data_IF_807042556667
#
_entry.id   IF_807042556667
#
_cell.length_a   1.000
_cell.length_b   1.000
_cell.length_c   1.000
_cell.angle_alpha   90.00
_cell.angle_beta   90.00
_cell.angle_gamma   90.00
#
_symmetry.space_group_name_H-M   'P 1'
#
loop_
_entity.id
_entity.type
_entity.pdbx_description
1 polymer ?
#
# COMPACT_ATOMS: atom_id res chain seq x y z
N UNK A 1 42.84 25.52 9.67
CA UNK A 1 42.69 24.10 9.12
C UNK A 1 42.06 22.99 9.96
N UNK A 2 40.70 23.11 9.88
CA UNK A 2 40.14 21.58 10.67
C UNK A 2 39.64 20.68 9.64
N UNK A 3 40.24 19.57 8.88
CA UNK A 3 39.45 18.72 8.60
C UNK A 3 38.79 17.63 9.26
N UNK A 4 37.80 18.08 9.28
CA UNK A 4 36.89 16.98 10.42
C UNK A 4 36.65 15.98 9.42
N UNK A 5 37.38 14.99 9.70
CA UNK A 5 37.21 13.45 9.34
C UNK A 5 35.98 12.78 9.68
N UNK A 6 34.56 13.11 8.73
CA UNK A 6 33.33 12.11 9.75
C UNK A 6 34.15 10.50 9.58
N UNK A 7 34.46 10.35 10.48
CA UNK A 7 34.15 8.84 10.35
C UNK A 7 33.09 8.00 9.20
N UNK A 8 33.94 6.97 8.49
CA UNK A 8 32.68 5.96 7.32
C UNK A 8 31.88 5.45 8.41
N UNK A 9 30.84 5.38 8.58
CA UNK A 9 29.51 4.70 9.32
C UNK A 9 30.24 3.17 8.72
N UNK A 10 30.11 2.25 9.83
CA UNK A 10 30.59 1.09 8.90
C UNK A 10 29.10 0.48 8.00
N UNK A 11 29.22 -0.22 7.12
CA UNK A 11 28.55 -0.71 6.30
C UNK A 11 27.27 -1.38 6.73
N UNK A 12 27.40 -2.19 8.05
CA UNK A 12 26.54 -3.07 8.71
C UNK A 12 25.79 -1.69 9.25
N UNK A 13 26.20 0.03 10.17
CA UNK A 13 25.10 0.77 10.28
C UNK A 13 24.32 1.28 9.18
N UNK A 14 24.94 1.54 7.81
CA UNK A 14 24.29 1.83 6.69
C UNK A 14 22.81 0.98 6.71
N UNK A 15 23.26 -0.39 6.19
CA UNK A 15 22.51 -0.75 6.16
C UNK A 15 21.48 -1.33 6.86
N UNK A 16 21.43 -1.32 8.06
CA UNK A 16 20.89 -0.95 9.60
C UNK A 16 19.59 0.33 9.10
N UNK A 17 20.04 1.21 8.80
CA UNK A 17 19.59 2.84 8.92
C UNK A 17 18.56 2.25 7.39
N UNK A 18 19.14 1.90 6.25
CA UNK A 18 18.27 1.78 5.00
C UNK A 18 17.42 0.36 5.14
N UNK A 19 17.41 -0.30 6.48
CA UNK A 19 16.34 -1.30 6.62
C UNK A 19 15.56 -0.59 6.80
N UNK A 20 15.66 0.05 8.24
CA UNK A 20 14.00 0.34 8.92
C UNK A 20 13.45 1.63 7.72
N UNK A 21 14.08 2.06 6.59
CA UNK A 21 13.77 3.42 6.07
C UNK A 21 12.48 2.65 5.02
N UNK A 22 13.48 1.42 4.62
CA UNK A 22 12.17 0.48 3.42
C UNK A 22 10.64 -0.09 3.43
N UNK A 23 11.05 -0.76 5.13
CA UNK A 23 9.04 -0.82 5.63
C UNK A 23 8.57 0.68 5.91
N UNK A 24 9.71 1.45 6.18
CA UNK A 24 8.76 3.04 6.61
C UNK A 24 7.95 3.69 5.24
N UNK A 25 8.98 3.79 4.51
CA UNK A 25 8.74 3.80 2.98
C UNK A 25 7.28 2.86 2.19
N UNK A 26 7.67 1.91 2.76
CA UNK A 26 6.27 1.39 2.40
C UNK A 26 5.05 1.75 3.42
N UNK A 27 5.01 1.75 4.46
CA UNK A 27 3.67 2.16 5.56
C UNK A 27 3.66 3.28 4.85
N UNK A 28 4.55 4.17 4.43
CA UNK A 28 3.84 5.48 4.02
C UNK A 28 3.13 5.38 2.62
N UNK A 29 3.94 4.54 1.58
CA UNK A 29 3.00 4.76 0.44
C UNK A 29 1.86 3.98 0.80
N UNK A 30 1.33 3.04 1.35
CA UNK A 30 0.35 2.16 1.08
C UNK A 30 -0.62 3.46 2.53
N UNK A 31 -0.55 3.97 3.27
CA UNK A 31 -1.08 5.05 3.82
C UNK A 31 -2.00 5.98 3.13
N UNK A 32 -0.63 6.48 2.24
CA UNK A 32 -1.07 7.26 1.48
C UNK A 32 -2.10 6.95 -0.01
N UNK A 33 -1.87 5.51 -0.77
CA UNK A 33 -2.39 5.11 -1.72
C UNK A 33 -3.58 4.90 -0.63
N UNK A 34 -4.00 4.20 0.31
CA UNK A 34 -5.39 3.91 0.99
C UNK A 34 -6.16 5.68 1.20
N UNK A 35 -5.36 6.77 1.75
CA UNK A 35 -5.93 7.79 1.71
C UNK A 35 -6.87 8.71 0.95
N UNK A 36 -5.83 8.13 -0.40
CA UNK A 36 -6.56 8.51 -1.97
C UNK A 36 -7.58 7.77 -2.46
N UNK A 37 -7.49 6.53 -1.90
CA UNK A 37 -8.94 5.70 -2.25
C UNK A 37 -9.66 6.30 -1.36
N UNK A 38 -9.80 6.21 -0.43
CA UNK A 38 -11.21 7.22 0.65
C UNK A 38 -11.61 8.36 0.06
N UNK A 39 -10.29 9.55 -0.44
CA UNK A 39 -10.73 10.37 -1.05
C UNK A 39 -11.34 10.44 -2.13
N UNK A 40 -11.34 9.60 -3.05
CA UNK A 40 -11.41 9.26 -4.63
C UNK A 40 -13.03 8.76 -4.35
N UNK A 41 -13.04 8.04 -3.60
CA UNK A 41 -14.90 7.62 -3.21
C UNK A 41 -15.73 8.75 -2.47
N UNK A 42 -15.09 9.55 -1.20
CA UNK A 42 -15.61 10.30 -1.47
C UNK A 42 -15.90 11.57 -2.43
N UNK A 43 -14.91 12.02 -3.11
CA UNK A 43 -14.86 13.02 -4.24
C UNK A 43 -16.58 12.53 -4.98
N UNK A 44 -16.09 11.07 -5.84
CA UNK A 44 -17.44 10.16 -6.14
C UNK A 44 -18.27 9.84 -5.72
N UNK A 45 -19.20 10.23 -4.38
CA UNK A 45 -20.18 10.09 -3.71
C UNK A 45 -20.93 11.32 -4.05
N UNK A 46 -20.72 12.32 -4.34
CA UNK A 46 -22.36 13.37 -4.75
C UNK A 46 -22.69 12.85 -6.09
N UNK A 47 -22.00 12.79 -6.80
CA UNK A 47 -21.77 11.83 -8.44
C UNK A 47 -22.87 10.47 -8.07
N UNK A 48 -22.91 9.49 -7.33
CA UNK A 48 -23.14 8.23 -6.95
C UNK A 48 -24.94 8.49 -6.74
N UNK A 49 -24.70 9.76 -5.89
CA UNK A 49 -26.00 10.23 -5.22
C UNK A 49 -27.26 10.68 -6.08
N UNK A 50 -26.85 11.21 -7.39
CA UNK A 50 -27.79 12.05 -8.62
C UNK A 50 -28.11 10.58 -9.19
N UNK A 51 -29.27 10.55 -9.66
CA UNK A 51 -30.15 9.97 -10.46
C UNK A 51 -29.61 9.59 -11.81
N UNK A 52 -28.67 10.35 -12.02
CA UNK A 52 -28.23 10.38 -13.30
C UNK A 52 -27.15 8.75 -13.95
N UNK A 53 -26.61 8.08 -13.00
CA UNK A 53 -25.74 7.10 -12.97
C UNK A 53 -26.11 5.55 -13.00
N UNK A 54 -25.12 5.06 -13.68
CA UNK A 54 -25.12 3.32 -14.04
C UNK A 54 -24.77 2.98 -13.17
N UNK A 55 -25.37 1.14 -12.37
CA UNK A 55 -24.79 0.79 -11.21
C UNK A 55 -23.01 0.64 -11.13
N UNK A 56 -22.73 0.55 -12.18
CA UNK A 56 -21.13 0.16 -12.21
C UNK A 56 -20.37 1.52 -11.55
N UNK A 57 -20.93 3.01 -11.34
CA UNK A 57 -20.19 3.65 -10.59
C UNK A 57 -20.45 3.45 -8.90
N UNK A 58 -21.69 3.43 -8.90
CA UNK A 58 -21.84 2.77 -7.17
C UNK A 58 -21.02 1.94 -6.76
N UNK A 59 -20.71 0.76 -7.37
CA UNK A 59 -19.86 -0.06 -7.45
C UNK A 59 -18.25 0.58 -7.56
N UNK A 60 -18.42 1.37 -8.18
CA UNK A 60 -17.07 2.30 -7.98
C UNK A 60 -16.40 3.08 -6.91
N UNK A 61 -17.56 3.66 -6.52
CA UNK A 61 -17.63 4.23 -4.78
C UNK A 61 -17.22 3.50 -3.48
N UNK A 62 -18.30 2.51 -3.76
CA UNK A 62 -18.24 1.63 -2.56
C UNK A 62 -16.68 0.64 -2.81
N UNK A 63 -15.87 0.54 -4.07
CA UNK A 63 -14.95 0.13 -4.12
C UNK A 63 -13.76 1.09 -3.27
N UNK A 64 -13.76 1.96 -4.14
CA UNK A 64 -13.06 2.87 -3.52
C UNK A 64 -12.86 3.72 -2.07
N UNK A 65 -14.34 3.60 -1.57
CA UNK A 65 -14.06 3.46 -0.10
C UNK A 65 -13.70 2.41 0.95
N UNK A 66 -14.17 1.24 0.39
CA UNK A 66 -13.73 0.33 1.22
C UNK A 66 -12.63 -0.47 1.00
N UNK A 67 -11.74 -0.16 0.00
CA UNK A 67 -10.60 -1.02 -0.46
C UNK A 67 -9.48 0.10 -0.05
N UNK A 68 -9.73 1.38 -0.05
CA UNK A 68 -8.78 2.81 0.46
C UNK A 68 -8.54 2.30 1.86
N UNK A 69 -9.94 1.99 2.54
CA UNK A 69 -9.74 2.00 4.16
C UNK A 69 -9.29 0.34 4.59
N UNK A 70 -9.11 -0.37 3.94
CA UNK A 70 -8.61 -1.08 3.71
C UNK A 70 -6.95 -1.27 3.91
N UNK A 71 -6.43 -0.58 2.80
CA UNK A 71 -4.55 -0.39 2.69
C UNK A 71 -4.99 0.25 4.05
N UNK A 72 -6.02 1.61 4.37
CA UNK A 72 -4.92 2.40 5.08
C UNK A 72 -4.72 1.38 6.77
N UNK A 73 -5.80 0.66 7.10
CA UNK A 73 -6.13 -0.32 7.90
C UNK A 73 -4.87 -0.89 8.19
N UNK A 74 -4.16 -1.26 6.86
CA UNK A 74 -2.92 -2.36 6.77
C UNK A 74 -1.58 -1.56 7.07
N UNK A 75 -1.89 0.14 6.41
CA UNK A 75 0.06 0.41 6.96
C UNK A 75 -0.59 0.99 8.58
N UNK A 76 -1.78 0.97 9.30
CA UNK A 76 -1.76 1.35 10.06
C UNK A 76 -1.11 -0.09 11.11
N UNK A 77 -1.83 -1.43 10.93
CA UNK A 77 -1.32 -2.40 11.06
C UNK A 77 0.75 -2.88 11.38
N UNK A 78 1.36 -2.45 9.52
CA UNK A 78 2.45 -2.74 10.19
C UNK A 78 3.27 -1.52 10.80
N UNK A 79 2.30 -0.53 11.17
CA UNK A 79 3.55 0.17 12.27
C UNK A 79 3.38 -0.70 13.39
N UNK A 80 2.58 -1.19 13.61
CA UNK A 80 2.73 -2.18 14.71
C UNK A 80 3.49 -3.04 14.56
N UNK A 81 4.17 -2.96 13.30
CA UNK A 81 5.06 -4.58 13.04
C UNK A 81 4.66 -5.67 13.17
N UNK A 82 3.49 -6.02 12.76
CA UNK A 82 2.64 -7.49 12.88
C UNK A 82 2.76 -8.09 11.67
N UNK A 83 3.00 -9.09 11.60
CA UNK A 83 3.42 -10.24 10.33
C UNK A 83 1.73 -10.32 9.43
N UNK A 84 0.79 -10.08 10.30
CA UNK A 84 -1.09 -9.97 10.31
C UNK A 84 -1.53 -8.70 9.26
N UNK A 85 -0.45 -7.84 9.00
CA UNK A 85 -0.64 -6.95 8.14
C UNK A 85 -0.06 -7.13 6.68
N UNK A 86 1.01 -7.68 6.63
CA UNK A 86 1.35 -8.41 5.56
C UNK A 86 0.85 -9.21 4.61
N UNK A 87 0.18 -10.24 5.41
CA UNK A 87 -1.06 -11.03 4.59
C UNK A 87 -2.47 -10.20 4.71
N UNK A 88 -2.55 -9.56 5.06
CA UNK A 88 -3.71 -8.57 4.84
C UNK A 88 -3.55 -7.85 3.47
N UNK A 89 -2.02 -7.24 3.24
CA UNK A 89 -1.50 -6.28 2.15
C UNK A 89 -1.85 -7.10 0.61
N UNK A 90 -1.42 -8.33 0.51
CA UNK A 90 -1.34 -9.39 -0.37
C UNK A 90 -2.48 -9.76 -0.76
N UNK A 91 -3.70 -10.50 0.44
CA UNK A 91 -4.99 -10.20 -0.01
C UNK A 91 -5.79 -9.43 -0.66
N UNK A 92 -5.56 -8.02 -0.19
CA UNK A 92 -6.56 -7.32 -0.84
C UNK A 92 -5.48 -6.59 -1.73
N UNK A 93 -4.69 -7.01 -2.50
CA UNK A 93 -4.19 -6.81 -3.81
C UNK A 93 -4.34 -7.84 -4.70
N UNK A 94 -4.42 -9.18 -4.11
CA UNK A 94 -5.41 -10.14 -4.36
C UNK A 94 -6.91 -9.95 -5.13
N UNK A 95 -7.36 -9.65 -4.43
CA UNK A 95 -8.64 -8.87 -4.09
C UNK A 95 -8.97 -7.99 -5.31
N UNK A 96 -8.56 -6.88 -5.57
CA UNK A 96 -8.33 -5.90 -6.41
C UNK A 96 -7.94 -6.86 -7.79
N UNK A 97 -7.18 -7.55 -8.02
CA UNK A 97 -6.94 -8.51 -9.26
C UNK A 97 -8.36 -9.10 -10.06
N UNK A 98 -9.10 -9.43 -8.33
CA UNK A 98 -9.85 -10.72 -8.74
C UNK A 98 -11.35 -9.47 -9.09
N UNK A 99 -11.42 -8.37 -8.03
CA UNK A 99 -12.55 -7.71 -8.71
C UNK A 99 -12.71 -7.11 -9.90
N UNK A 100 -11.28 -6.36 -10.43
CA UNK A 100 -11.06 -5.61 -11.93
C UNK A 100 -11.31 -6.93 -13.19
N UNK A 101 -10.97 -7.82 -12.72
CA UNK A 101 -11.07 -9.35 -13.46
C UNK A 101 -12.64 -9.62 -13.67
N UNK A 102 -13.68 -9.53 -12.65
CA UNK A 102 -14.47 -9.81 -13.05
C UNK A 102 -15.41 -8.43 -13.61
N UNK A 103 -15.57 -7.39 -13.06
CA UNK A 103 -15.84 -6.54 -14.14
C UNK A 103 -15.56 -6.22 -15.88
N UNK A 104 -14.31 -7.19 -15.71
CA UNK A 104 -14.19 -6.99 -17.61
C UNK A 104 -13.28 -5.89 -17.78
N UNK A 105 -12.37 -5.20 -16.54
CA UNK A 105 -11.82 -3.97 -16.38
C UNK A 105 -10.52 -4.35 -17.26
N UNK A 106 -9.62 -3.65 -18.16
CA UNK A 106 -8.37 -3.91 -18.18
C UNK A 106 -7.57 -4.35 -17.47
N UNK A 107 -6.57 -5.36 -18.15
CA UNK A 107 -5.56 -5.81 -16.81
C UNK A 107 -4.32 -4.54 -16.71
N UNK A 108 -4.56 -3.70 -14.92
CA UNK A 108 -3.99 -3.34 -15.07
C UNK A 108 -2.50 -3.11 -14.42
N UNK A 109 -1.63 -2.94 -15.55
CA UNK A 109 -0.32 -4.51 -15.16
C UNK A 109 0.75 -3.57 -14.28
N UNK A 110 0.46 -1.89 -14.82
CA UNK A 110 1.16 -1.21 -13.61
C UNK A 110 0.55 -1.30 -12.01
N UNK A 111 -0.40 -1.45 -11.90
CA UNK A 111 -1.14 -1.84 -10.17
C UNK A 111 -0.60 -3.11 -9.95
N UNK A 112 -0.49 -4.33 -11.19
CA UNK A 112 0.01 -5.60 -10.86
C UNK A 112 1.26 -5.85 -9.84
N UNK A 113 2.23 -4.29 -11.37
CA UNK A 113 3.17 -4.85 -10.63
C UNK A 113 3.84 -3.59 -9.47
N UNK A 114 3.05 -2.67 -9.31
CA UNK A 114 3.53 -2.38 -7.99
C UNK A 114 3.15 -3.44 -6.89
N UNK A 115 1.74 -3.72 -6.94
CA UNK A 115 1.28 -5.26 -6.14
C UNK A 115 2.86 -5.95 -6.00
N UNK A 116 3.33 -6.61 -7.29
CA UNK A 116 4.29 -7.67 -6.94
C UNK A 116 5.19 -7.08 -6.35
N UNK A 117 5.74 -5.55 -6.45
CA UNK A 117 6.88 -5.08 -5.71
C UNK A 117 6.81 -4.89 -4.23
N UNK A 118 5.98 -4.28 -3.94
CA UNK A 118 4.95 -4.47 -2.48
C UNK A 118 5.16 -5.76 -1.75
N UNK A 119 4.54 -6.73 -2.46
CA UNK A 119 4.55 -8.27 -1.90
C UNK A 119 6.45 -8.98 -1.99
N UNK A 120 7.27 -8.72 -3.02
CA UNK A 120 8.78 -8.57 -2.77
C UNK A 120 9.17 -8.25 -1.85
N UNK A 121 9.44 -6.68 -1.84
CA UNK A 121 9.69 -5.79 -0.51
C UNK A 121 9.09 -6.52 0.73
N UNK A 122 8.40 -6.64 1.33
CA UNK A 122 7.24 -7.59 2.20
C UNK A 122 8.01 -8.45 2.93
N UNK A 123 7.96 -9.96 1.50
CA UNK A 123 8.79 -11.02 1.71
C UNK A 123 10.27 -10.97 1.90
N UNK A 124 10.91 -10.02 1.79
CA UNK A 124 12.08 -9.62 2.11
C UNK A 124 12.42 -8.76 3.72
N UNK A 125 10.99 -8.23 4.18
CA UNK A 125 11.64 -8.03 5.63
C UNK A 125 10.76 -8.68 6.60
N UNK A 126 10.02 -9.75 5.77
CA UNK A 126 9.68 -10.82 7.04
C UNK A 126 11.01 -11.98 6.46
N UNK A 127 11.58 -12.25 6.04
CA UNK A 127 12.67 -13.17 6.19
C UNK A 127 14.55 -12.59 6.61
N UNK A 128 14.00 -11.33 6.65
CA UNK A 128 14.79 -10.13 7.52
C UNK A 128 14.33 -9.82 9.58
N UNK A 129 13.84 -10.75 9.76
CA UNK A 129 13.13 -10.50 11.08
C UNK A 129 12.64 -9.30 11.42
N UNK A 130 12.53 -8.14 10.35
CA UNK A 130 11.87 -6.77 10.80
C UNK A 130 9.92 -7.12 11.06
N UNK A 131 9.66 -8.14 10.77
CA UNK A 131 8.22 -8.19 11.24
C UNK A 131 8.10 -9.57 12.20
N UNK A 132 7.65 -9.03 13.00
CA UNK A 132 7.11 -10.38 14.47
C UNK A 132 5.70 -11.30 15.05
#
# INVERSE_FOLDING_TARGET
MSVNKSKPKSKIVQALEARSNSVQMLIVVLAAVGAWGILAGLCMLPAALSDELTDAHELDVVFNLLFGALVFAVAAMLVKGRLLGLWLSTGILLLVSAFNYFLGREFNLLLSLFGAVIIWRMYMAQRRGELV
#
